data_IF_719093115951
#
_entry.id   IF_719093115951
#
_cell.length_a   1.000
_cell.length_b   1.000
_cell.length_c   1.000
_cell.angle_alpha   90.00
_cell.angle_beta   90.00
_cell.angle_gamma   90.00
#
_symmetry.space_group_name_H-M   'P 1'
#
loop_
_entity.id
_entity.type
_entity.pdbx_description
1 polymer ?
#
# COMPACT_ATOMS: atom_id res chain seq x y z
N UNK A 1 17.75 65.95 -19.81
CA UNK A 1 16.82 65.69 -19.22
C UNK A 1 17.33 64.90 -18.27
N UNK A 2 17.21 65.00 -16.89
CA UNK A 2 17.76 64.38 -15.02
C UNK A 2 17.22 63.22 -15.17
N UNK A 3 17.21 62.51 -14.89
CA UNK A 3 17.36 62.26 -13.17
C UNK A 3 18.03 61.14 -12.58
N UNK A 4 18.56 61.91 -10.92
CA UNK A 4 20.00 61.53 -10.29
C UNK A 4 18.77 60.48 -8.96
N UNK A 5 19.17 59.44 -8.49
CA UNK A 5 18.64 58.89 -7.70
C UNK A 5 19.23 57.94 -6.57
N UNK A 6 20.01 58.82 -6.03
CA UNK A 6 20.77 58.33 -4.37
C UNK A 6 19.68 57.77 -3.79
N UNK A 7 20.24 56.80 -3.18
CA UNK A 7 19.54 56.41 -2.02
C UNK A 7 20.71 55.48 -1.01
N UNK A 8 20.55 55.74 0.51
CA UNK A 8 21.75 55.94 1.34
C UNK A 8 21.62 54.83 1.96
N UNK A 9 23.02 53.93 2.30
CA UNK A 9 23.45 53.08 3.40
C UNK A 9 22.65 53.39 4.87
N UNK A 10 22.48 52.42 5.09
CA UNK A 10 23.02 52.67 6.99
C UNK A 10 22.80 50.66 7.35
N UNK A 11 23.71 50.77 8.55
CA UNK A 11 24.14 49.58 8.35
C UNK A 11 24.02 49.60 10.18
N UNK A 12 23.54 48.37 11.15
CA UNK A 12 24.53 47.80 12.51
C UNK A 12 22.81 47.70 13.05
N UNK A 13 22.08 46.92 13.94
CA UNK A 13 23.49 45.76 14.49
C UNK A 13 22.43 44.40 15.09
N UNK A 14 23.10 43.42 14.90
CA UNK A 14 22.07 42.64 16.04
C UNK A 14 23.08 41.32 16.46
N UNK A 15 24.24 41.74 17.31
CA UNK A 15 24.66 40.63 18.36
C UNK A 15 23.67 39.74 18.87
N UNK A 16 23.74 38.55 18.72
CA UNK A 16 24.02 37.51 20.48
C UNK A 16 23.64 35.83 20.36
N UNK A 17 24.85 35.33 20.19
CA UNK A 17 24.88 33.92 19.89
C UNK A 17 23.92 32.98 21.14
N UNK A 18 23.66 31.81 21.25
CA UNK A 18 22.86 30.88 22.24
C UNK A 18 21.53 30.54 22.23
N UNK A 19 20.87 29.65 21.79
CA UNK A 19 21.22 28.11 22.27
C UNK A 19 21.01 27.24 21.49
N UNK A 20 20.95 26.07 21.71
CA UNK A 20 20.72 24.63 21.04
C UNK A 20 19.57 24.28 21.83
N UNK A 21 18.08 23.86 21.11
CA UNK A 21 17.42 23.27 21.37
C UNK A 21 16.69 22.54 20.43
N UNK A 22 17.08 21.35 20.64
CA UNK A 22 16.65 19.53 20.12
C UNK A 22 14.79 19.78 20.55
N UNK A 23 14.36 19.97 19.93
CA UNK A 23 12.71 19.61 20.03
C UNK A 23 12.19 19.72 18.68
N UNK A 24 11.45 17.90 18.30
CA UNK A 24 10.62 17.30 17.54
C UNK A 24 11.10 18.22 16.41
N UNK A 25 11.28 17.57 15.10
CA UNK A 25 10.64 18.01 13.73
C UNK A 25 9.25 17.47 13.86
N UNK A 26 8.16 17.96 14.55
CA UNK A 26 7.26 18.03 14.04
C UNK A 26 6.85 18.32 12.63
N UNK A 27 6.28 17.38 11.63
CA UNK A 27 5.76 17.45 9.71
C UNK A 27 4.97 18.87 10.20
N UNK A 28 5.47 20.01 9.18
CA UNK A 28 4.99 21.24 8.95
C UNK A 28 3.09 21.07 8.62
N UNK A 29 2.40 19.94 8.83
CA UNK A 29 1.19 19.98 8.50
C UNK A 29 0.02 19.23 8.96
N UNK A 30 0.55 18.68 10.36
CA UNK A 30 0.05 18.01 11.37
C UNK A 30 -0.86 18.59 11.88
N UNK A 31 -2.61 18.68 11.51
CA UNK A 31 -3.55 19.54 12.39
C UNK A 31 -3.97 18.96 13.21
N UNK A 32 -3.62 18.46 14.55
CA UNK A 32 -4.53 17.71 15.35
C UNK A 32 -5.92 18.50 15.26
N UNK A 33 -6.94 17.38 15.17
CA UNK A 33 -8.46 18.02 15.85
C UNK A 33 -8.65 18.07 17.11
N UNK A 34 -9.20 19.63 17.55
CA UNK A 34 -9.34 19.83 18.65
C UNK A 34 -10.92 18.70 19.55
N UNK A 35 -11.55 18.61 18.34
CA UNK A 35 -12.49 17.77 19.23
C UNK A 35 -11.89 16.08 19.15
N UNK A 36 -11.77 15.81 20.65
CA UNK A 36 -11.54 14.43 21.40
C UNK A 36 -13.08 13.98 21.47
N UNK A 37 -12.70 12.17 20.45
CA UNK A 37 -14.35 12.10 20.68
C UNK A 37 -13.84 10.72 21.81
N UNK A 38 -15.10 10.80 22.43
CA UNK A 38 -14.98 9.90 24.12
C UNK A 38 -15.60 8.81 23.91
N UNK A 39 -14.85 6.83 23.57
CA UNK A 39 -15.55 6.31 22.92
C UNK A 39 -15.84 5.34 24.18
N UNK A 40 -15.77 6.07 25.51
CA UNK A 40 -16.02 4.97 26.70
C UNK A 40 -17.53 5.03 26.79
N UNK A 41 -18.33 4.51 26.28
CA UNK A 41 -19.85 3.99 26.92
C UNK A 41 -20.14 2.71 27.51
N UNK A 42 -20.22 3.20 28.91
CA UNK A 42 -20.52 1.89 29.79
C UNK A 42 -21.98 1.04 28.92
N UNK A 43 -21.99 0.26 28.90
CA UNK A 43 -23.68 -1.01 28.41
C UNK A 43 -24.57 -0.66 29.55
N UNK A 44 -25.58 -0.21 29.39
CA UNK A 44 -26.74 -0.57 30.50
C UNK A 44 -27.54 -1.56 30.20
N UNK A 45 -27.73 -3.00 31.63
CA UNK A 45 -27.87 -4.01 30.93
C UNK A 45 -29.41 -4.41 31.09
N UNK A 46 -30.10 -3.67 31.18
CA UNK A 46 -31.80 -3.48 30.92
C UNK A 46 -32.35 -3.03 29.46
N UNK A 47 -31.32 -3.18 28.66
CA UNK A 47 -32.06 -2.21 27.21
C UNK A 47 -32.81 -2.95 26.43
N UNK A 48 -33.22 -4.59 26.91
CA UNK A 48 -33.95 -4.84 25.65
C UNK A 48 -35.24 -5.97 26.73
N UNK A 49 -36.05 -6.44 26.01
CA UNK A 49 -36.69 -5.57 24.76
C UNK A 49 -38.24 -5.12 25.00
N UNK A 50 -38.61 -4.16 24.02
CA UNK A 50 -39.85 -3.42 23.57
C UNK A 50 -40.41 -2.15 24.13
N UNK A 51 -40.05 -1.18 23.73
CA UNK A 51 -40.53 0.43 23.56
C UNK A 51 -40.00 0.59 22.27
N UNK A 52 -40.85 1.55 21.51
CA UNK A 52 -40.13 1.99 20.28
C UNK A 52 -39.54 3.51 20.42
N UNK A 53 -38.66 3.46 19.42
CA UNK A 53 -38.97 4.55 18.30
C UNK A 53 -37.89 5.41 17.37
N UNK A 54 -37.93 5.54 16.25
CA UNK A 54 -36.78 6.13 15.46
C UNK A 54 -35.58 5.53 14.99
N UNK A 55 -35.62 5.13 13.59
CA UNK A 55 -34.34 5.16 13.09
C UNK A 55 -33.67 6.02 12.98
N UNK A 56 -32.07 5.82 13.06
CA UNK A 56 -31.29 7.16 12.00
C UNK A 56 -30.66 6.07 11.72
N UNK A 57 -30.30 5.55 10.44
CA UNK A 57 -29.05 5.17 9.77
C UNK A 57 -27.96 5.99 9.58
N UNK A 58 -26.92 5.27 10.09
CA UNK A 58 -25.71 5.50 10.68
C UNK A 58 -25.20 4.54 9.42
N UNK A 59 -24.42 5.42 7.76
CA UNK A 59 -23.92 4.66 7.37
C UNK A 59 -22.37 4.69 7.71
N UNK A 60 -22.07 3.13 8.46
CA UNK A 60 -21.11 2.93 8.53
C UNK A 60 -20.15 2.91 7.18
N UNK A 61 -18.91 3.57 7.13
CA UNK A 61 -17.85 2.89 5.65
C UNK A 61 -18.06 1.59 5.96
N UNK A 62 -18.32 0.54 5.59
CA UNK A 62 -17.33 -0.79 5.84
C UNK A 62 -16.29 -0.94 4.95
N UNK A 63 -15.23 -0.67 6.03
CA UNK A 63 -13.97 -1.28 5.81
C UNK A 63 -13.65 -2.67 5.06
N UNK A 64 -13.96 -3.37 4.19
CA UNK A 64 -14.13 -4.47 4.23
C UNK A 64 -12.48 -5.31 4.52
N UNK A 65 -11.87 -4.56 4.56
CA UNK A 65 -10.43 -5.08 5.10
C UNK A 65 -10.73 -5.09 6.55
N UNK A 66 -10.75 -4.48 7.53
CA UNK A 66 -10.31 -4.35 8.83
C UNK A 66 -11.32 -5.38 9.19
N UNK A 67 -12.95 -6.16 9.51
CA UNK A 67 -13.94 -6.79 9.26
C UNK A 67 -13.46 -8.06 8.82
N UNK A 68 -12.61 -8.52 7.96
CA UNK A 68 -12.23 -9.82 7.50
C UNK A 68 -11.61 -10.38 8.06
N UNK A 69 -10.20 -9.16 8.92
CA UNK A 69 -9.61 -9.54 10.01
C UNK A 69 -10.19 -10.45 11.67
N UNK A 70 -11.01 -9.92 11.51
CA UNK A 70 -12.17 -10.22 13.20
C UNK A 70 -12.63 -10.95 13.07
N UNK A 71 -13.13 -11.98 12.15
CA UNK A 71 -14.15 -13.25 11.71
C UNK A 71 -13.29 -14.02 12.45
N UNK A 72 -12.95 -15.29 13.31
CA UNK A 72 -12.65 -16.55 13.01
C UNK A 72 -12.54 -17.80 12.44
N UNK A 73 -13.90 -17.16 11.15
CA UNK A 73 -14.25 -18.35 10.58
C UNK A 73 -13.69 -18.11 8.70
N UNK A 74 -12.58 -17.45 8.76
CA UNK A 74 -11.55 -16.98 7.46
C UNK A 74 -10.19 -16.69 7.67
N UNK A 75 -9.39 -17.30 8.05
CA UNK A 75 -8.39 -16.57 8.28
C UNK A 75 -7.78 -17.44 7.01
N UNK A 76 -7.47 -16.57 5.93
CA UNK A 76 -6.84 -16.78 4.45
C UNK A 76 -5.64 -17.71 4.46
N UNK A 77 -5.33 -18.72 3.87
CA UNK A 77 -3.82 -19.41 3.88
C UNK A 77 -3.06 -18.63 2.98
N UNK A 78 -1.95 -18.48 4.47
CA UNK A 78 -0.62 -18.02 3.89
C UNK A 78 0.29 -18.67 3.73
N UNK A 79 1.53 -18.37 3.26
CA UNK A 79 2.81 -19.44 2.76
C UNK A 79 3.09 -19.73 4.67
N UNK A 80 4.04 -20.44 5.27
CA UNK A 80 4.21 -20.79 6.01
C UNK A 80 4.93 -19.17 7.09
N UNK A 81 5.74 -18.35 6.88
CA UNK A 81 5.68 -17.12 6.95
C UNK A 81 5.07 -16.10 7.50
N UNK A 82 3.61 -16.38 7.01
CA UNK A 82 2.29 -15.71 7.24
C UNK A 82 2.40 -14.56 5.83
N UNK A 83 3.23 -14.44 4.94
CA UNK A 83 2.79 -13.70 3.80
C UNK A 83 1.85 -14.56 2.68
N UNK A 84 1.70 -13.39 1.24
CA UNK A 84 0.77 -14.23 0.15
C UNK A 84 1.93 -15.10 -0.37
N UNK A 85 0.80 -15.43 -1.29
CA UNK A 85 1.42 -16.84 -2.00
C UNK A 85 1.71 -15.57 -3.56
N UNK A 86 1.66 -16.23 -5.00
CA UNK A 86 1.50 -15.77 -6.12
C UNK A 86 0.54 -16.65 -7.04
N UNK A 87 -0.13 -16.16 -7.85
CA UNK A 87 -0.66 -17.09 -8.45
C UNK A 87 -1.08 -16.75 -9.92
N UNK A 88 -0.18 -17.82 -10.69
CA UNK A 88 -0.11 -17.35 -11.66
C UNK A 88 -1.01 -17.80 -13.16
N UNK A 89 -0.97 -17.53 -14.18
CA UNK A 89 -2.50 -17.65 -15.14
C UNK A 89 -3.06 -19.28 -14.96
N UNK A 90 -2.86 -20.17 -14.50
CA UNK A 90 -3.99 -21.63 -14.43
C UNK A 90 -4.02 -21.82 -13.04
N UNK A 91 -4.24 -20.34 -11.99
CA UNK A 91 -4.46 -20.71 -10.63
C UNK A 91 -3.30 -21.79 -9.39
N UNK A 92 -2.19 -21.62 -10.18
CA UNK A 92 -0.38 -22.48 -9.85
C UNK A 92 -0.26 -21.58 -8.70
N UNK A 93 -0.80 -21.45 -7.66
CA UNK A 93 -0.29 -20.63 -6.66
C UNK A 93 0.98 -21.24 -6.15
N UNK A 94 2.01 -20.80 -6.36
CA UNK A 94 3.70 -20.35 -5.77
C UNK A 94 3.76 -19.18 -4.84
N UNK A 95 4.88 -19.65 -3.87
CA UNK A 95 5.47 -19.25 -3.38
C UNK A 95 7.37 -19.10 -3.67
N UNK A 96 7.26 -17.72 -3.70
CA UNK A 96 8.23 -17.00 -4.66
C UNK A 96 9.17 -18.09 -5.67
N UNK A 97 8.12 -17.84 -6.66
CA UNK A 97 7.98 -18.32 -8.29
C UNK A 97 9.79 -17.83 -8.69
N UNK A 98 10.38 -18.47 -9.22
CA UNK A 98 11.28 -18.16 -10.36
C UNK A 98 11.14 -18.25 -11.72
N UNK A 99 10.21 -18.24 -12.03
CA UNK A 99 9.09 -17.66 -13.26
C UNK A 99 7.77 -17.45 -13.11
N UNK A 100 7.40 -16.18 -14.10
CA UNK A 100 5.86 -16.17 -14.07
C UNK A 100 5.59 -15.20 -15.22
N UNK A 101 4.31 -15.78 -15.73
CA UNK A 101 3.91 -15.60 -16.97
C UNK A 101 2.79 -13.90 -16.87
N UNK A 102 3.23 -13.15 -17.73
CA UNK A 102 2.60 -11.56 -17.72
C UNK A 102 1.48 -11.42 -18.43
N UNK A 103 1.64 -12.35 -19.35
CA UNK A 103 0.27 -11.78 -20.43
C UNK A 103 -0.66 -13.75 -20.03
N UNK A 104 -1.46 -13.81 -19.61
CA UNK A 104 -2.38 -15.12 -19.46
C UNK A 104 -3.27 -15.54 -20.47
N UNK A 105 -3.49 -14.20 -21.60
CA UNK A 105 -4.29 -14.81 -23.25
C UNK A 105 -3.28 -15.10 -24.00
N UNK A 106 -2.19 -15.09 -24.14
CA UNK A 106 -1.10 -15.48 -25.46
C UNK A 106 -0.27 -15.84 -24.91
N UNK A 107 0.17 -15.80 -23.77
CA UNK A 107 1.65 -16.41 -23.09
C UNK A 107 2.44 -16.17 -23.83
N UNK A 108 2.95 -14.88 -24.15
CA UNK A 108 4.35 -14.78 -24.74
C UNK A 108 4.79 -13.67 -24.33
N UNK A 109 4.57 -12.95 -23.06
CA UNK A 109 5.48 -12.21 -21.86
C UNK A 109 5.43 -12.84 -20.88
N UNK A 110 6.81 -12.77 -20.09
CA UNK A 110 7.51 -13.60 -19.51
C UNK A 110 8.04 -13.01 -18.38
N UNK A 111 8.33 -13.12 -16.66
CA UNK A 111 9.30 -12.83 -16.18
C UNK A 111 9.94 -14.23 -15.91
N UNK A 112 11.26 -14.47 -15.97
CA UNK A 112 12.35 -15.48 -15.84
C UNK A 112 13.39 -15.15 -15.06
N UNK A 113 13.89 -16.06 -14.73
CA UNK A 113 15.26 -16.01 -13.39
C UNK A 113 14.91 -15.03 -12.37
N UNK A 114 13.70 -15.19 -12.14
CA UNK A 114 13.47 -13.76 -10.65
C UNK A 114 14.55 -14.73 -9.71
N UNK A 115 14.86 -13.39 -9.60
CA UNK A 115 15.72 -13.46 -7.78
C UNK A 115 14.64 -12.54 -6.96
N UNK A 116 14.28 -12.68 -5.51
CA UNK A 116 13.75 -12.34 -4.88
C UNK A 116 14.49 -11.43 -4.17
N UNK A 117 14.50 -9.89 -3.82
CA UNK A 117 15.45 -9.55 -2.71
C UNK A 117 14.39 -9.03 -1.23
N UNK A 118 13.24 -8.87 -1.92
CA UNK A 118 12.34 -8.95 -0.46
C UNK A 118 11.19 -9.71 -0.97
N UNK A 119 10.51 -10.31 0.48
CA UNK A 119 8.80 -11.23 0.01
C UNK A 119 8.52 -10.69 1.69
N UNK A 120 7.20 -9.44 1.64
CA UNK A 120 6.77 -9.43 3.07
C UNK A 120 5.23 -9.53 3.00
N UNK A 121 4.34 -9.42 3.87
CA UNK A 121 3.23 -9.23 3.69
C UNK A 121 2.32 -8.83 2.77
N UNK A 122 2.70 -7.05 2.19
CA UNK A 122 1.90 -6.54 1.43
C UNK A 122 2.54 -6.48 0.11
N UNK A 123 4.01 -6.49 0.09
CA UNK A 123 4.59 -6.39 -1.04
C UNK A 123 5.91 -7.38 -1.28
N UNK A 124 6.22 -7.55 -2.61
CA UNK A 124 7.17 -8.40 -3.06
C UNK A 124 8.20 -7.86 -4.27
N UNK A 125 9.67 -7.85 -4.37
CA UNK A 125 10.34 -7.19 -4.78
C UNK A 125 11.00 -8.22 -5.37
N UNK A 126 11.72 -8.04 -6.59
CA UNK A 126 12.26 -8.98 -7.47
C UNK A 126 13.54 -8.07 -8.36
N UNK A 127 14.20 -9.25 -8.66
CA UNK A 127 14.73 -8.88 -10.47
C UNK A 127 14.74 -10.17 -11.31
N UNK A 128 14.44 -9.32 -12.60
CA UNK A 128 14.17 -10.79 -13.47
C UNK A 128 14.82 -10.60 -14.99
N UNK A 129 14.56 -11.77 -15.58
CA UNK A 129 14.72 -11.40 -17.04
C UNK A 129 13.48 -11.68 -17.63
N UNK A 130 13.22 -10.35 -18.57
CA UNK A 130 11.68 -10.08 -19.36
C UNK A 130 11.86 -10.72 -20.70
N UNK A 131 11.02 -11.99 -20.99
CA UNK A 131 11.08 -12.06 -22.27
C UNK A 131 9.55 -12.06 -23.32
N UNK A 132 10.13 -11.03 -24.11
CA UNK A 132 8.68 -11.45 -25.31
C UNK A 132 8.99 -11.55 -26.60
N UNK A 133 7.79 -12.90 -27.13
CA UNK A 133 7.67 -13.11 -28.34
C UNK A 133 8.54 -12.12 -29.04
N UNK A 134 9.11 -12.45 -30.02
CA UNK A 134 9.44 -11.58 -31.68
C UNK A 134 10.39 -9.92 -30.25
N UNK A 135 10.95 -9.85 -29.65
CA UNK A 135 12.27 -8.99 -28.95
C UNK A 135 12.91 -9.79 -28.02
N UNK A 136 14.35 -8.83 -28.03
CA UNK A 136 15.64 -9.72 -27.41
C UNK A 136 15.29 -9.69 -25.90
N UNK A 137 15.67 -10.44 -24.91
CA UNK A 137 15.49 -10.52 -23.57
C UNK A 137 16.11 -9.14 -22.71
N UNK A 138 15.07 -8.65 -22.09
CA UNK A 138 15.54 -7.62 -21.05
C UNK A 138 16.00 -8.23 -19.81
N UNK A 139 17.26 -8.18 -19.31
CA UNK A 139 17.98 -8.34 -18.16
C UNK A 139 17.54 -7.29 -17.07
N UNK A 140 17.41 -7.71 -15.86
CA UNK A 140 17.92 -6.81 -14.31
C UNK A 140 16.35 -5.75 -14.70
N UNK A 141 14.81 -6.11 -15.14
CA UNK A 141 13.38 -5.78 -15.00
C UNK A 141 13.45 -5.87 -13.73
N UNK A 142 13.21 -4.80 -12.55
CA UNK A 142 12.47 -4.95 -11.68
C UNK A 142 11.46 -5.51 -11.76
N UNK A 143 11.02 -6.54 -10.90
CA UNK A 143 9.45 -7.21 -10.97
C UNK A 143 9.07 -6.78 -9.44
N UNK A 144 7.57 -6.42 -9.11
CA UNK A 144 7.40 -5.89 -7.81
C UNK A 144 5.71 -6.64 -7.57
N UNK A 145 5.43 -7.41 -7.15
CA UNK A 145 4.23 -8.09 -6.19
C UNK A 145 3.54 -7.17 -5.13
N UNK A 146 2.22 -6.66 -5.69
CA UNK A 146 1.60 -5.79 -4.55
C UNK A 146 -0.11 -6.45 -4.52
N UNK A 147 -0.45 -5.34 -3.85
CA UNK A 147 -2.71 -5.82 -3.51
C UNK A 147 -2.54 -6.84 -3.11
N UNK A 148 -2.06 -7.33 -1.96
CA UNK A 148 -3.15 -8.72 -1.15
C UNK A 148 -4.02 -8.88 -1.09
N UNK A 149 -4.67 -10.15 -1.63
CA UNK A 149 -6.22 -10.29 -1.46
C UNK A 149 -6.35 -11.79 -1.74
N UNK A 150 -7.49 -12.07 -0.79
CA UNK A 150 -7.71 -13.57 -0.50
C UNK A 150 -8.38 -13.33 -1.57
N UNK A 151 -8.20 -14.53 -2.50
CA UNK A 151 -8.65 -15.58 -3.27
C UNK A 151 -9.22 -17.13 -3.13
N UNK A 152 -10.23 -17.51 -2.91
CA UNK A 152 -10.72 -18.62 -2.81
C UNK A 152 -9.42 -19.33 -1.31
N UNK A 153 -9.89 -17.78 -0.12
CA UNK A 153 -9.54 -17.93 0.99
C UNK A 153 -8.16 -18.58 1.44
N UNK A 154 -7.26 -18.06 0.47
CA UNK A 154 -6.01 -17.94 0.11
C UNK A 154 -5.55 -16.58 0.02
N UNK A 155 -4.97 -15.92 0.59
CA UNK A 155 -3.81 -14.81 0.31
C UNK A 155 -2.63 -14.87 -0.88
N UNK A 156 -3.26 -14.29 -1.97
CA UNK A 156 -2.00 -13.94 -3.31
C UNK A 156 -2.31 -12.32 -3.54
N UNK A 157 -0.86 -11.90 -3.88
CA UNK A 157 -0.61 -10.93 -4.41
C UNK A 157 -1.42 -10.60 -5.79
N UNK A 158 -2.49 -9.44 -5.80
CA UNK A 158 -3.34 -9.03 -6.81
C UNK A 158 -2.22 -8.11 -8.65
N UNK A 159 -1.51 -7.64 -8.06
CA UNK A 159 -0.82 -6.43 -8.89
C UNK A 159 1.19 -7.33 -9.50
N UNK A 160 1.15 -7.08 -10.80
CA UNK A 160 2.18 -7.51 -10.79
C UNK A 160 2.82 -5.88 -11.68
N UNK A 161 4.20 -5.52 -11.49
CA UNK A 161 4.70 -4.50 -12.10
C UNK A 161 6.09 -5.18 -12.27
N UNK A 162 6.62 -4.61 -13.83
CA UNK A 162 7.88 -4.98 -14.25
C UNK A 162 8.04 -3.24 -14.23
N UNK A 163 9.31 -3.03 -13.99
CA UNK A 163 9.68 -1.59 -14.05
C UNK A 163 8.64 -0.36 -13.81
N UNK A 164 8.42 -0.76 -12.86
CA UNK A 164 7.09 0.49 -12.22
C UNK A 164 5.52 0.48 -13.54
N UNK A 165 5.37 -0.56 -14.34
CA UNK A 165 4.58 -0.35 -15.17
C UNK A 165 3.88 -1.84 -15.09
N UNK A 166 2.43 -1.32 -14.58
CA UNK A 166 1.34 -2.80 -14.13
C UNK A 166 1.61 -3.66 -15.72
N UNK A 167 1.62 -5.00 -15.07
CA UNK A 167 1.17 -5.94 -16.44
C UNK A 167 0.79 -7.08 -16.03
N UNK A 168 -0.62 -6.28 -15.71
CA UNK A 168 -1.74 -7.30 -15.04
C UNK A 168 -1.71 -8.88 -15.86
N UNK A 169 -1.74 -9.76 -15.01
CA UNK A 169 -1.75 -11.15 -15.92
C UNK A 169 -2.67 -11.43 -16.56
N UNK A 170 -3.64 -10.65 -15.50
CA UNK A 170 -5.62 -11.01 -15.36
C UNK A 170 -6.68 -9.76 -16.47
N UNK A 171 -6.03 -10.27 -18.24
CA UNK A 171 -7.42 -9.93 -18.77
C UNK A 171 -8.28 -10.71 -19.50
N UNK A 172 -9.37 -10.99 -18.56
CA UNK A 172 -10.32 -11.30 -19.21
C UNK A 172 -10.64 -13.25 -19.32
N UNK A 173 -11.31 -13.86 -18.27
CA UNK A 173 -12.09 -15.04 -18.88
C UNK A 173 -13.70 -14.56 -17.79
#
# INVERSE_FOLDING_TARGET
>A
MTISTSRKVAITAFAAATALGLAACSPPNEQDSDHKVDTATSQNPDSLPGKADGATTTSTTYDPFEAALKSPDLIAKTAQDGTPFYSDCNANTQYQPNRIVLNCKDQNDFAENIVWEDWSEEIAHGTATRTREGKDPVANAQITLSAPKAVDGTMVFGNVTIDGVNVNPQTDY
#
